data_IF_850505900428
#
_entry.id   IF_850505900428
#
_cell.length_a   1.000
_cell.length_b   1.000
_cell.length_c   1.000
_cell.angle_alpha   90.00
_cell.angle_beta   90.00
_cell.angle_gamma   90.00
#
_symmetry.space_group_name_H-M   'P 1'
#
loop_
_entity.id
_entity.type
_entity.pdbx_description
1 polymer ?
#
# COMPACT_ATOMS: atom_id res chain seq x y z
N UNK A 1 7.94 17.32 11.92
CA UNK A 1 8.44 18.51 12.21
C UNK A 1 9.83 18.26 11.71
N UNK A 2 10.31 17.47 12.83
CA UNK A 2 11.76 17.68 13.27
C UNK A 2 12.82 16.78 11.74
N UNK A 3 12.02 15.98 10.76
CA UNK A 3 12.20 15.74 9.73
C UNK A 3 12.69 16.61 8.61
N UNK A 4 11.74 17.39 8.60
CA UNK A 4 11.45 18.57 7.53
C UNK A 4 12.85 19.81 8.08
N UNK A 5 13.25 20.15 9.48
CA UNK A 5 14.27 20.52 9.67
C UNK A 5 15.95 20.29 9.24
N UNK A 6 16.05 18.73 9.42
CA UNK A 6 16.94 18.08 9.26
C UNK A 6 17.15 18.01 7.79
N UNK A 7 16.19 18.20 6.88
CA UNK A 7 16.13 18.69 5.14
C UNK A 7 16.24 20.34 5.29
N UNK A 8 16.59 20.71 5.90
CA UNK A 8 16.67 22.49 5.70
C UNK A 8 15.31 23.33 5.19
N UNK A 9 14.28 22.56 5.10
CA UNK A 9 12.85 22.98 4.90
C UNK A 9 12.68 24.40 5.70
N UNK A 10 12.19 25.36 5.41
CA UNK A 10 11.76 26.63 6.38
C UNK A 10 10.23 25.94 6.47
N UNK A 11 9.88 25.94 8.03
CA UNK A 11 8.91 25.66 8.63
C UNK A 11 7.69 27.15 8.51
N UNK A 12 8.09 28.22 8.13
CA UNK A 12 7.44 29.27 8.09
C UNK A 12 5.53 29.16 8.01
N UNK A 13 5.78 28.72 6.85
CA UNK A 13 4.69 28.63 5.85
C UNK A 13 4.05 27.15 5.33
N UNK A 14 4.58 26.39 6.67
CA UNK A 14 4.27 24.76 6.50
C UNK A 14 2.80 24.41 7.46
N UNK A 15 2.40 23.77 6.79
CA UNK A 15 0.98 22.91 7.92
C UNK A 15 1.20 21.13 7.81
N UNK A 16 1.09 20.54 8.77
CA UNK A 16 0.96 19.16 8.33
C UNK A 16 -0.57 18.61 8.23
N UNK A 17 -0.70 18.48 7.05
CA UNK A 17 -2.37 17.67 6.63
C UNK A 17 -2.10 16.39 6.37
N UNK A 18 -3.55 15.72 6.99
CA UNK A 18 -4.04 14.49 6.88
C UNK A 18 -3.89 14.07 5.78
N UNK A 19 -3.36 12.67 5.30
CA UNK A 19 -3.76 12.50 3.67
C UNK A 19 -4.93 12.66 3.13
N UNK A 20 -5.93 12.00 3.88
CA UNK A 20 -7.27 11.76 3.49
C UNK A 20 -7.88 13.27 3.65
N UNK A 21 -7.19 14.44 4.24
CA UNK A 21 -7.81 15.56 4.28
C UNK A 21 -7.34 15.91 2.95
N UNK A 22 -5.86 16.19 2.83
CA UNK A 22 -5.60 16.46 1.17
C UNK A 22 -5.95 15.42 0.31
N UNK A 23 -6.19 14.18 -0.16
CA UNK A 23 -6.92 13.69 -0.75
C UNK A 23 -8.39 14.32 -1.54
N UNK A 24 -9.40 14.89 -0.48
CA UNK A 24 -10.30 14.96 -0.22
C UNK A 24 -10.49 16.71 -1.20
N UNK A 25 -9.76 17.84 -0.48
CA UNK A 25 -9.33 19.08 -0.84
C UNK A 25 -8.79 19.01 -2.46
N UNK A 26 -8.02 18.06 -2.92
CA UNK A 26 -7.46 18.06 -4.32
C UNK A 26 -9.02 17.30 -4.94
N UNK A 27 -9.73 16.55 -4.69
CA UNK A 27 -10.73 16.08 -5.50
C UNK A 27 -11.60 16.99 -5.79
N UNK A 28 -12.15 18.21 -4.72
CA UNK A 28 -12.54 19.74 -5.18
C UNK A 28 -12.39 19.89 -6.17
N UNK A 29 -11.34 20.03 -6.53
CA UNK A 29 -10.64 20.58 -7.75
C UNK A 29 -10.32 20.20 -8.69
N UNK A 30 -10.44 18.83 -9.02
CA UNK A 30 -10.37 18.28 -10.40
C UNK A 30 -11.34 18.18 -11.55
N UNK A 31 -11.36 18.77 -12.25
CA UNK A 31 -11.71 19.18 -13.14
C UNK A 31 -12.69 17.59 -13.97
N UNK A 32 -14.13 18.33 -14.22
CA UNK A 32 -15.21 17.03 -14.65
C UNK A 32 -14.84 16.49 -15.88
N UNK A 33 -14.27 16.96 -16.61
CA UNK A 33 -13.33 16.02 -17.99
C UNK A 33 -12.64 14.74 -17.41
N UNK A 34 -11.72 14.64 -16.30
CA UNK A 34 -11.79 13.45 -16.32
C UNK A 34 -11.82 12.41 -15.52
N UNK A 35 -13.16 12.73 -15.00
CA UNK A 35 -14.43 11.76 -14.56
C UNK A 35 -15.10 11.08 -15.75
N UNK A 36 -14.43 10.14 -16.12
CA UNK A 36 -14.92 9.49 -17.37
C UNK A 36 -16.15 8.66 -16.99
N UNK A 37 -17.62 8.80 -16.94
CA UNK A 37 -18.98 7.85 -17.41
C UNK A 37 -19.62 7.98 -16.06
N UNK A 38 -19.39 8.33 -14.56
CA UNK A 38 -20.54 8.51 -14.08
C UNK A 38 -20.30 9.51 -12.81
N UNK A 39 -21.81 10.24 -12.66
CA UNK A 39 -21.80 11.17 -11.49
C UNK A 39 -21.20 12.56 -11.66
N UNK A 40 -22.09 13.64 -11.71
CA UNK A 40 -21.26 15.00 -11.64
C UNK A 40 -19.80 15.21 -10.86
N UNK A 41 -18.92 15.78 -11.34
CA UNK A 41 -17.47 15.40 -10.73
C UNK A 41 -17.92 15.92 -9.11
N UNK A 42 -16.46 15.33 -8.43
CA UNK A 42 -16.73 15.97 -6.63
C UNK A 42 -16.78 17.34 -6.52
N UNK A 43 -15.99 18.00 -7.55
CA UNK A 43 -16.55 19.62 -7.31
C UNK A 43 -17.72 20.10 -7.55
N UNK A 44 -18.48 19.59 -7.84
CA UNK A 44 -20.14 19.35 -8.32
C UNK A 44 -21.11 19.04 -7.33
N UNK A 45 -20.26 18.52 -6.18
CA UNK A 45 -21.30 17.98 -5.22
C UNK A 45 -21.95 19.61 -4.63
N UNK A 46 -23.13 18.78 -4.09
CA UNK A 46 -24.19 19.98 -3.19
C UNK A 46 -23.38 20.15 -1.84
N UNK A 47 -23.30 21.55 -1.15
CA UNK A 47 -22.88 21.77 -0.05
C UNK A 47 -24.11 20.49 1.26
N UNK A 48 -23.17 20.16 1.68
CA UNK A 48 -24.01 19.13 2.70
C UNK A 48 -24.04 17.72 2.42
N UNK A 49 -23.29 17.32 1.08
CA UNK A 49 -22.55 16.05 0.73
C UNK A 49 -21.72 15.65 1.71
N UNK A 50 -21.92 14.10 2.14
CA UNK A 50 -21.29 13.44 2.46
C UNK A 50 -20.57 12.29 1.94
N UNK A 51 -19.31 12.32 2.52
CA UNK A 51 -18.26 11.17 1.20
C UNK A 51 -17.08 10.47 2.26
N UNK A 52 -16.72 9.47 1.97
CA UNK A 52 -16.06 8.63 2.70
C UNK A 52 -14.69 9.08 1.37
N UNK A 53 -13.35 9.02 2.62
CA UNK A 53 -12.23 8.75 1.85
C UNK A 53 -11.63 7.49 2.29
N UNK A 54 -11.08 6.79 1.11
CA UNK A 54 -10.80 5.20 1.76
C UNK A 54 -9.54 5.26 1.60
N UNK A 55 -8.26 5.21 2.09
CA UNK A 55 -6.80 5.72 1.69
C UNK A 55 -6.23 4.02 2.27
N UNK A 56 -6.00 3.40 1.03
CA UNK A 56 -5.46 2.17 1.22
C UNK A 56 -3.65 1.95 0.82
N UNK A 57 -2.92 2.63 1.97
CA UNK A 57 -1.48 2.39 1.22
C UNK A 57 -0.94 1.38 1.75
N UNK A 58 0.48 1.08 1.35
CA UNK A 58 1.30 0.37 1.77
C UNK A 58 1.75 -0.63 3.41
N UNK A 59 1.06 0.64 4.03
CA UNK A 59 1.28 0.02 5.91
C UNK A 59 -0.10 0.31 6.27
N UNK A 60 -0.87 1.19 6.07
CA UNK A 60 -2.01 2.06 6.44
C UNK A 60 -3.29 1.65 6.06
N UNK A 61 -4.77 1.01 6.27
CA UNK A 61 -5.98 1.71 5.16
C UNK A 61 -6.63 2.58 6.27
N UNK A 62 -6.68 3.84 6.03
CA UNK A 62 -7.23 4.97 6.81
C UNK A 62 -8.67 5.59 5.98
N UNK A 63 -9.24 5.38 6.77
CA UNK A 63 -11.03 6.02 6.24
C UNK A 63 -11.51 6.29 7.18
N UNK A 64 -11.59 7.80 6.56
CA UNK A 64 -12.84 9.14 7.21
C UNK A 64 -13.68 9.65 6.45
N UNK A 65 -14.70 10.09 7.16
CA UNK A 65 -15.97 11.03 6.49
C UNK A 65 -16.13 12.01 6.69
N UNK A 66 -16.13 13.01 5.59
CA UNK A 66 -15.97 14.50 5.66
C UNK A 66 -16.74 14.72 4.72
N UNK A 67 -17.52 15.97 5.06
CA UNK A 67 -19.13 16.89 4.32
C UNK A 67 -18.44 17.69 4.25
N UNK A 68 -18.99 18.20 2.75
CA UNK A 68 -18.40 19.77 1.94
C UNK A 68 -19.66 20.99 2.57
N UNK A 69 -18.97 21.87 2.93
CA UNK A 69 -19.55 23.09 3.31
C UNK A 69 -19.40 24.07 2.89
N UNK A 70 -20.14 25.02 2.73
CA UNK A 70 -19.83 26.77 2.26
C UNK A 70 -18.76 26.79 2.35
N UNK A 71 -17.97 27.34 1.03
CA UNK A 71 -16.85 28.18 0.24
C UNK A 71 -15.63 27.19 0.52
N UNK A 72 -16.25 26.31 -0.18
CA UNK A 72 -15.05 25.18 -0.55
C UNK A 72 -14.27 24.68 0.43
N UNK A 73 -15.05 24.78 1.17
CA UNK A 73 -14.13 23.82 3.05
C UNK A 73 -14.93 22.68 3.05
N UNK A 74 -14.37 21.83 3.93
CA UNK A 74 -14.73 20.67 3.94
C UNK A 74 -14.88 20.70 5.93
N UNK A 75 -15.73 19.79 6.27
CA UNK A 75 -15.90 19.56 8.08
C UNK A 75 -15.51 17.78 7.58
N UNK A 76 -14.82 17.43 9.08
CA UNK A 76 -14.21 15.94 9.61
C UNK A 76 -15.67 15.33 9.83
N UNK A 77 -16.30 14.60 9.65
CA UNK A 77 -17.79 13.97 10.31
C UNK A 77 -17.25 12.70 11.33
N UNK A 78 -16.08 12.01 10.92
CA UNK A 78 -15.73 10.84 10.96
C UNK A 78 -14.33 11.03 10.72
N UNK A 79 -13.25 11.16 12.68
CA UNK A 79 -12.31 11.23 12.26
C UNK A 79 -11.39 9.95 11.30
N UNK A 80 -10.17 10.16 10.65
CA UNK A 80 -9.44 9.21 10.59
C UNK A 80 -9.39 7.97 11.28
N UNK A 81 -9.78 6.70 10.97
CA UNK A 81 -9.21 5.48 11.31
C UNK A 81 -8.52 4.72 10.55
N UNK A 82 -7.23 4.87 11.05
CA UNK A 82 -6.20 3.58 10.42
C UNK A 82 -5.69 2.45 11.16
N UNK A 83 -6.13 1.29 10.43
CA UNK A 83 -5.34 -0.08 10.75
C UNK A 83 -4.32 -0.46 9.77
N UNK A 84 -3.27 -1.00 10.35
CA UNK A 84 -1.88 -1.89 10.54
C UNK A 84 -2.41 -3.05 9.01
N UNK A 85 -3.45 -2.70 7.66
CA UNK A 85 -4.10 -3.75 6.89
C UNK A 85 -3.32 -3.17 5.47
N UNK A 86 -2.40 -2.83 4.99
CA UNK A 86 -2.39 -1.82 3.61
C UNK A 86 -1.11 -2.74 2.98
N UNK A 87 -1.07 -2.68 1.55
CA UNK A 87 -0.71 -3.69 0.92
C UNK A 87 0.77 -4.30 1.55
N UNK A 88 1.58 -3.92 2.68
CA UNK A 88 2.21 -4.50 3.21
C UNK A 88 1.86 -5.96 3.82
N UNK A 89 0.23 -6.14 4.47
CA UNK A 89 0.17 -7.27 5.35
C UNK A 89 -0.45 -7.98 3.91
N UNK A 90 -0.50 -7.67 2.72
CA UNK A 90 -0.47 -8.90 1.74
C UNK A 90 0.80 -9.51 1.53
N UNK A 91 2.00 -8.73 1.51
CA UNK A 91 3.22 -9.12 1.38
C UNK A 91 4.05 -9.98 2.38
N UNK A 92 3.37 -9.60 3.65
CA UNK A 92 3.74 -10.78 4.71
C UNK A 92 2.62 -12.14 4.46
N UNK A 93 1.58 -12.01 4.16
CA UNK A 93 0.78 -13.10 4.17
C UNK A 93 1.11 -13.88 3.15
N UNK A 94 1.64 -13.45 1.95
CA UNK A 94 2.74 -13.99 0.80
C UNK A 94 3.58 -14.80 1.26
N UNK A 95 4.97 -14.00 2.24
CA UNK A 95 5.81 -14.47 2.78
C UNK A 95 5.40 -15.89 3.77
N UNK A 96 4.85 -15.53 4.76
CA UNK A 96 3.89 -16.90 5.47
C UNK A 96 3.61 -17.99 4.72
N UNK A 97 3.02 -17.59 3.64
CA UNK A 97 2.26 -18.92 2.66
C UNK A 97 3.98 -19.78 1.86
N UNK A 98 5.05 -18.75 1.54
CA UNK A 98 5.95 -19.01 0.93
C UNK A 98 6.63 -19.86 2.41
N UNK A 99 6.80 -19.35 3.81
CA UNK A 99 7.55 -20.30 4.94
C UNK A 99 6.75 -21.71 5.12
N UNK A 100 5.41 -21.68 4.55
CA UNK A 100 4.74 -23.30 4.89
C UNK A 100 4.91 -24.20 3.55
N UNK A 101 5.55 -23.20 2.66
CA UNK A 101 5.48 -23.95 1.46
C UNK A 101 6.76 -24.51 1.05
N UNK A 102 8.16 -24.13 1.62
CA UNK A 102 9.32 -24.12 1.84
C UNK A 102 9.90 -24.53 3.20
N UNK A 103 9.51 -24.23 3.89
CA UNK A 103 10.15 -23.93 5.33
C UNK A 103 10.71 -22.96 5.80
N UNK A 104 10.33 -22.76 7.44
CA UNK A 104 11.05 -21.59 8.07
C UNK A 104 12.58 -21.19 7.96
N UNK A 105 12.80 -22.39 8.15
CA UNK A 105 14.58 -22.91 8.09
C UNK A 105 15.17 -21.73 6.19
N UNK A 106 14.03 -22.64 5.57
CA UNK A 106 14.86 -22.40 4.00
C UNK A 106 14.78 -20.87 3.38
N UNK A 107 13.44 -20.82 4.11
CA UNK A 107 13.28 -19.01 4.02
C UNK A 107 13.94 -18.22 4.47
N UNK A 108 14.66 -18.55 5.98
CA UNK A 108 15.42 -17.59 6.47
C UNK A 108 16.79 -17.24 5.87
N UNK A 109 17.20 -19.04 5.60
CA UNK A 109 18.37 -18.69 5.15
C UNK A 109 18.60 -18.07 3.27
N UNK A 110 17.21 -18.26 2.74
CA UNK A 110 17.88 -17.89 1.59
C UNK A 110 17.33 -15.81 1.86
N UNK A 111 16.67 -15.09 2.73
CA UNK A 111 16.95 -14.15 3.50
C UNK A 111 18.02 -13.71 3.58
N UNK A 112 19.08 -14.93 4.43
CA UNK A 112 20.60 -14.32 5.22
C UNK A 112 21.61 -14.31 4.31
N UNK A 113 21.42 -15.64 3.38
CA UNK A 113 22.09 -15.72 2.56
C UNK A 113 22.56 -15.87 1.00
N UNK A 114 21.24 -15.16 0.52
CA UNK A 114 20.81 -15.28 -1.34
C UNK A 114 20.27 -13.96 -1.19
N UNK A 115 20.61 -12.87 -0.40
CA UNK A 115 19.49 -11.35 -0.56
C UNK A 115 19.24 -11.04 -1.47
N UNK A 116 19.79 -11.27 -2.62
CA UNK A 116 19.42 -10.72 -4.27
C UNK A 116 18.25 -11.63 -4.52
N UNK A 117 18.52 -12.75 -4.29
CA UNK A 117 17.55 -13.94 -4.87
C UNK A 117 16.34 -13.71 -4.24
N UNK A 118 16.46 -13.40 -2.67
CA UNK A 118 14.97 -13.11 -1.85
C UNK A 118 14.67 -11.57 -2.48
N UNK A 119 15.68 -10.73 -2.81
CA UNK A 119 14.87 -9.23 -3.53
C UNK A 119 14.02 -9.81 -4.65
N UNK A 120 14.55 -10.15 -5.48
CA UNK A 120 14.08 -10.74 -6.80
C UNK A 120 12.71 -11.04 -6.73
N UNK A 121 12.34 -12.61 -5.24
CA UNK A 121 11.54 -12.73 -5.34
C UNK A 121 9.94 -11.70 -4.26
N UNK A 122 11.15 -10.73 -3.67
CA UNK A 122 10.08 -9.40 -3.31
C UNK A 122 9.41 -8.87 -4.29
N UNK A 123 9.98 -8.30 -6.00
CA UNK A 123 9.65 -7.98 -6.25
C UNK A 123 9.12 -8.45 -7.71
N UNK A 124 9.22 -9.82 -7.40
CA UNK A 124 8.11 -10.58 -8.35
C UNK A 124 6.96 -10.47 -8.20
N UNK A 125 6.92 -10.67 -6.27
CA UNK A 125 5.38 -10.68 -5.96
C UNK A 125 4.93 -9.31 -5.88
N UNK A 126 5.81 -8.34 -6.14
CA UNK A 126 4.87 -6.78 -6.28
C UNK A 126 4.82 -6.50 -7.67
N UNK A 127 5.44 -6.50 -8.21
CA UNK A 127 4.78 -6.67 -10.22
C UNK A 127 3.65 -7.37 -9.85
N UNK A 128 3.89 -8.65 -10.04
CA UNK A 128 2.24 -9.83 -10.08
C UNK A 128 1.49 -9.07 -8.96
N UNK A 129 1.45 -8.26 -7.69
CA UNK A 129 -0.04 -7.78 -7.00
C UNK A 129 -0.23 -6.62 -7.95
N UNK A 130 0.97 -5.70 -8.62
CA UNK A 130 0.47 -4.89 -9.25
C UNK A 130 -0.41 -4.78 -10.85
N UNK A 131 -0.26 -6.40 -11.11
CA UNK A 131 -1.07 -6.46 -12.74
C UNK A 131 -1.64 -7.23 -12.38
N UNK A 132 -2.37 -7.79 -11.54
CA UNK A 132 -3.27 -8.72 -10.24
C UNK A 132 -4.95 -8.12 -11.72
N UNK A 133 -5.50 -9.01 -12.61
CA UNK A 133 -6.60 -9.08 -13.19
C UNK A 133 -7.54 -9.71 -12.50
N UNK A 134 -8.60 -9.23 -11.64
CA UNK A 134 -9.68 -9.68 -10.96
C UNK A 134 -10.41 -10.79 -11.63
N UNK A 135 -10.27 -10.91 -13.55
CA UNK A 135 -10.99 -12.03 -14.46
C UNK A 135 -10.18 -13.18 -14.54
N UNK A 136 -8.70 -13.46 -13.69
CA UNK A 136 -7.95 -14.27 -13.35
C UNK A 136 -7.82 -15.24 -12.29
N UNK A 137 -8.71 -16.54 -12.42
CA UNK A 137 -8.32 -17.12 -10.77
C UNK A 137 -7.05 -17.52 -10.78
N UNK A 138 -6.40 -17.64 -11.41
CA UNK A 138 -5.00 -17.88 -11.12
C UNK A 138 -4.28 -17.00 -11.27
N UNK A 139 -2.65 -16.71 -10.12
CA UNK A 139 -1.35 -16.06 -10.16
C UNK A 139 -0.37 -17.31 -10.58
N UNK A 140 0.44 -16.58 -11.63
CA UNK A 140 1.62 -17.14 -11.13
C UNK A 140 2.94 -16.18 -10.89
N UNK A 141 3.39 -16.76 -10.50
CA UNK A 141 4.71 -16.44 -9.32
C UNK A 141 5.96 -16.59 -9.72
N UNK A 142 7.16 -16.41 -10.32
CA UNK A 142 8.35 -16.57 -10.62
C UNK A 142 9.54 -17.09 -8.97
N UNK A 143 9.82 -18.00 -9.08
CA UNK A 143 10.34 -18.46 -7.70
C UNK A 143 11.95 -18.05 -7.92
N UNK A 144 12.72 -18.15 -6.86
CA UNK A 144 14.13 -18.41 -7.27
C UNK A 144 14.56 -19.90 -6.85
N UNK A 145 14.21 -20.43 -7.85
CA UNK A 145 14.05 -22.31 -8.46
C UNK A 145 15.47 -22.65 -7.66
N UNK A 146 16.76 -21.88 -8.00
CA UNK A 146 18.01 -22.22 -8.07
C UNK A 146 18.53 -22.44 -6.48
N UNK A 147 18.02 -21.11 -6.05
CA UNK A 147 18.75 -20.47 -4.67
C UNK A 147 17.84 -21.60 -3.29
N UNK A 148 16.16 -21.36 -3.96
CA UNK A 148 15.66 -22.14 -2.82
C UNK A 148 16.32 -23.71 -2.74
N UNK A 149 16.63 -24.25 -4.16
CA UNK A 149 17.02 -25.63 -4.08
C UNK A 149 18.72 -25.92 -3.33
N UNK A 150 19.56 -24.64 -3.07
CA UNK A 150 20.53 -24.29 -2.86
C UNK A 150 20.40 -24.82 -1.24
N UNK A 151 19.57 -23.88 -1.03
CA UNK A 151 19.29 -23.99 0.65
C UNK A 151 18.50 -25.24 0.92
N UNK A 152 17.87 -25.70 0.47
CA UNK A 152 17.33 -27.57 0.96
C UNK A 152 18.21 -28.24 1.16
N UNK A 153 19.13 -28.34 0.09
CA UNK A 153 20.45 -29.21 0.03
C UNK A 153 21.02 -29.23 1.88
N UNK A 154 21.25 -27.70 1.42
CA UNK A 154 22.41 -27.18 2.59
C UNK A 154 22.00 -27.54 4.12
N UNK A 155 20.36 -27.31 4.28
CA UNK A 155 19.53 -27.71 5.72
C UNK A 155 19.91 -28.71 5.96
N UNK A 156 19.22 -29.46 5.18
CA UNK A 156 19.11 -31.25 4.92
C UNK A 156 20.28 -32.10 4.85
N UNK A 157 21.54 -31.44 4.33
CA UNK A 157 22.62 -32.22 4.42
C UNK A 157 23.45 -32.02 5.73
N UNK A 158 23.29 -30.96 6.16
CA UNK A 158 23.61 -30.66 8.46
C UNK A 158 22.72 -31.65 9.01
N UNK A 159 21.64 -32.35 8.54
CA UNK A 159 21.08 -33.51 9.60
C UNK A 159 21.49 -35.05 9.13
N UNK A 160 22.23 -35.06 8.27
CA UNK A 160 23.53 -36.55 8.03
C UNK A 160 24.22 -36.39 8.80
#
# INVERSE_FOLDING_TARGET
>A
MLCLLKAGIQTKNLIVALEPETASIFCQYLPTERLNGSVPGFAMTSEGTEYMVVDLGGGTADITVHQKVANGRLKEIHRAMGNDCGGTSVDRRFFDLCEKIFGDKIMKSLKEESPLAYLDLVREFEIVKKTLEIKKPKVTITIPCVALNTMYQEVHKKNL
#
